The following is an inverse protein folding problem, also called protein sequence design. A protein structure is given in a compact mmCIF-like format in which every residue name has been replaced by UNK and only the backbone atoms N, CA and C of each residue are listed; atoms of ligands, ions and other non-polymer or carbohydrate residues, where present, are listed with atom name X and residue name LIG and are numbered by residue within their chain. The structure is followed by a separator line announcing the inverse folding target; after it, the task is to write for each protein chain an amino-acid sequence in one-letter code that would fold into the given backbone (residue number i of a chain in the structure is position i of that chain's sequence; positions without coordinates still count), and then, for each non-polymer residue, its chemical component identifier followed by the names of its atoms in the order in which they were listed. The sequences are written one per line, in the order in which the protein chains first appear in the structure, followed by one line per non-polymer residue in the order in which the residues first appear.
data_IF_788673873924
#
_entry.id   IF_788673873924
#
_cell.length_a   1.000
_cell.length_b   1.000
_cell.length_c   1.000
_cell.angle_alpha   90.00
_cell.angle_beta   90.00
_cell.angle_gamma   90.00
#
_symmetry.space_group_name_H-M   'P 1'
#
loop_
_entity.id
_entity.type
_entity.pdbx_description
1 polymer ?
#
# COMPACT_ATOMS: atom_id res chain seq x y z
N UNK A 1 -16.83 17.76 17.90
CA UNK A 1 -16.24 16.67 18.11
C UNK A 1 -14.77 17.21 17.55
N UNK A 2 -13.79 16.38 17.90
CA UNK A 2 -12.57 16.75 17.04
C UNK A 2 -12.62 15.32 15.80
N UNK A 3 -12.07 15.87 14.95
CA UNK A 3 -12.42 14.62 13.96
C UNK A 3 -10.46 14.02 14.30
N UNK A 4 -10.54 12.44 14.26
CA UNK A 4 -9.00 12.37 14.27
C UNK A 4 -8.82 12.56 12.67
N UNK A 5 -7.22 12.63 12.91
CA UNK A 5 -6.05 13.04 12.06
C UNK A 5 -5.98 11.75 11.43
N UNK A 6 -6.52 11.20 10.58
CA UNK A 6 -5.86 9.59 9.99
C UNK A 6 -4.40 9.87 9.10
N UNK A 7 -4.10 11.17 8.39
CA UNK A 7 -3.02 11.07 7.84
C UNK A 7 -1.53 10.94 9.02
N UNK A 8 -2.00 11.51 10.37
CA UNK A 8 -0.84 11.76 10.89
C UNK A 8 -0.77 9.96 11.77
N UNK A 9 -2.22 9.58 12.28
CA UNK A 9 -1.77 8.14 12.29
C UNK A 9 -1.12 7.14 11.33
N UNK A 10 -0.79 7.09 10.43
CA UNK A 10 -0.28 6.65 9.54
C UNK A 10 1.06 7.38 8.93
N UNK A 11 1.29 8.48 9.77
CA UNK A 11 2.82 9.11 9.18
C UNK A 11 2.56 9.37 7.49
N UNK A 12 2.21 9.50 6.90
CA UNK A 12 1.81 10.19 5.46
C UNK A 12 1.32 11.07 5.21
N UNK A 13 1.48 11.86 3.93
CA UNK A 13 0.69 13.23 3.57
C UNK A 13 0.02 12.65 2.69
N UNK A 14 -0.86 13.68 2.79
CA UNK A 14 -2.52 13.78 1.66
C UNK A 14 -2.16 13.30 0.21
N UNK A 15 -1.24 13.86 -0.85
CA UNK A 15 -0.29 13.45 -2.08
C UNK A 15 -0.04 11.73 -2.01
N UNK A 16 0.44 11.31 -0.93
CA UNK A 16 1.02 9.96 -1.00
C UNK A 16 -0.04 8.59 -1.66
N UNK A 17 0.84 8.06 -2.53
CA UNK A 17 0.11 6.86 -3.51
C UNK A 17 -0.26 5.97 -2.25
N UNK A 18 -1.14 5.20 -2.73
CA UNK A 18 -1.99 4.17 -2.44
C UNK A 18 -1.56 3.48 -1.56
N UNK A 19 0.06 2.85 -2.44
CA UNK A 19 1.11 2.07 -2.55
C UNK A 19 1.96 2.37 -1.26
N UNK A 20 2.06 3.74 -0.97
CA UNK A 20 3.02 4.61 -0.08
C UNK A 20 1.97 4.51 1.53
N UNK A 21 0.94 4.86 1.18
CA UNK A 21 0.12 4.57 2.38
C UNK A 21 -0.39 3.16 2.89
N UNK A 22 -0.21 2.37 2.14
CA UNK A 22 -0.47 0.55 2.29
C UNK A 22 1.04 0.30 3.29
N UNK A 23 2.17 0.70 2.91
CA UNK A 23 3.42 0.26 3.43
C UNK A 23 3.85 0.87 4.77
N UNK A 24 3.37 1.88 4.96
CA UNK A 24 3.25 2.43 6.54
C UNK A 24 1.69 2.04 7.22
N UNK A 25 1.22 1.68 6.55
CA UNK A 25 -0.03 0.72 7.37
C UNK A 25 0.42 -0.26 8.52
N UNK A 26 0.92 -1.81 6.44
CA UNK A 26 1.86 -2.72 7.46
C UNK A 26 2.57 -2.52 8.02
N UNK A 27 3.44 -1.49 8.38
CA UNK A 27 4.86 -0.92 9.28
C UNK A 27 4.53 -1.19 10.61
N UNK A 28 3.77 0.00 10.64
CA UNK A 28 2.45 0.32 12.12
C UNK A 28 1.90 -0.75 12.55
N UNK A 29 1.30 -1.37 11.60
CA UNK A 29 -0.12 -2.45 11.92
C UNK A 29 1.28 -3.70 13.13
N UNK A 30 2.18 -3.96 12.17
CA UNK A 30 2.77 -4.95 12.77
C UNK A 30 3.91 -5.11 14.11
N UNK A 31 3.99 -3.39 13.85
CA UNK A 31 4.91 -2.85 14.93
C UNK A 31 3.94 -2.94 16.62
N UNK A 32 2.39 -2.97 16.15
CA UNK A 32 1.50 -2.07 17.02
C UNK A 32 1.49 -3.69 18.17
N UNK A 33 1.91 -3.49 19.40
CA UNK A 33 1.58 -3.80 20.55
C UNK A 33 -0.10 -4.08 21.45
N UNK A 34 -0.90 -3.26 21.27
CA UNK A 34 -2.32 -3.19 21.80
C UNK A 34 -3.00 -3.30 20.89
N UNK A 35 -4.06 -4.17 20.90
CA UNK A 35 -5.29 -4.14 20.08
C UNK A 35 -6.05 -2.79 19.43
N UNK A 36 -6.03 -1.88 20.55
CA UNK A 36 -6.45 -0.57 20.24
C UNK A 36 -5.31 0.16 19.01
N UNK A 37 -4.20 0.16 19.46
CA UNK A 37 -3.65 0.75 17.96
C UNK A 37 -3.53 0.22 17.21
N UNK A 38 -3.81 -1.41 16.50
CA UNK A 38 -4.01 -1.74 15.41
C UNK A 38 -5.68 -1.28 15.03
N UNK A 39 -6.28 -1.34 15.71
CA UNK A 39 -7.58 -0.48 15.15
C UNK A 39 -7.66 0.70 14.86
N UNK A 40 -7.40 1.60 15.18
CA UNK A 40 -6.95 2.77 15.03
C UNK A 40 -6.07 3.06 13.84
N UNK A 41 -4.91 2.17 13.97
CA UNK A 41 -3.85 1.99 12.59
C UNK A 41 -5.01 1.38 10.97
N UNK A 42 -5.54 0.88 11.66
CA UNK A 42 -6.53 0.09 10.48
C UNK A 42 -7.61 0.77 10.14
N UNK A 43 -8.20 1.63 11.18
CA UNK A 43 -8.98 2.19 10.16
C UNK A 43 -8.40 3.77 9.42
N UNK A 44 -7.36 4.24 10.22
CA UNK A 44 -6.74 5.38 9.25
C UNK A 44 -6.39 4.95 7.91
N UNK A 45 -6.48 3.22 7.64
CA UNK A 45 -5.57 2.66 6.45
C UNK A 45 -7.33 2.81 5.64
N UNK A 46 -8.38 2.29 6.08
CA UNK A 46 -9.79 1.90 5.87
C UNK A 46 -10.30 3.54 5.39
N UNK A 47 -10.13 4.11 6.14
CA UNK A 47 -10.88 5.53 5.92
C UNK A 47 -9.76 6.64 4.82
N UNK A 48 -8.46 6.26 4.75
CA UNK A 48 -7.41 6.87 3.57
C UNK A 48 -7.66 5.87 2.32
N UNK A 49 -8.43 5.16 2.24
CA UNK A 49 -8.57 4.17 0.96
C UNK A 49 -9.49 5.09 -0.22
N UNK A 50 -9.19 4.76 -1.49
CA UNK A 50 -9.78 5.66 -2.51
C UNK A 50 -11.03 5.99 -2.27
N UNK A 51 -11.74 5.17 -2.00
CA UNK A 51 -13.08 4.86 -1.75
C UNK A 51 -13.78 6.39 -1.03
N UNK A 52 -13.45 6.11 0.41
CA UNK A 52 -13.79 7.41 1.59
C UNK A 52 -12.93 8.57 1.12
N UNK A 53 -11.24 8.33 1.15
CA UNK A 53 -10.75 9.70 1.20
C UNK A 53 -11.37 10.99 0.90
N UNK A 54 -11.78 11.28 -0.51
CA UNK A 54 -12.37 12.34 -0.68
C UNK A 54 -13.39 12.76 0.57
N UNK A 55 -14.14 11.82 0.63
CA UNK A 55 -15.11 12.53 1.95
C UNK A 55 -14.18 12.95 3.14
N UNK A 56 -13.55 12.32 4.00
CA UNK A 56 -12.72 12.71 4.72
C UNK A 56 -12.10 13.66 4.72
N UNK A 57 -11.38 14.28 3.70
CA UNK A 57 -10.58 15.45 2.74
C UNK A 57 -11.55 16.57 3.29
N UNK A 58 -12.60 16.23 2.58
CA UNK A 58 -13.28 17.16 2.75
C UNK A 58 -14.06 17.63 4.85
N UNK A 59 -14.37 17.03 5.30
CA UNK A 59 -14.64 16.44 6.62
C UNK A 59 -13.30 17.65 7.44
N UNK A 60 -12.35 16.78 7.23
CA UNK A 60 -10.53 17.60 7.51
C UNK A 60 -10.71 19.04 7.22
N UNK A 61 -10.84 19.73 6.14
CA UNK A 61 -10.98 20.98 5.56
C UNK A 61 -12.24 21.70 6.42
N UNK A 62 -13.49 21.31 6.50
CA UNK A 62 -14.36 21.70 7.82
C UNK A 62 -14.09 22.10 9.26
N UNK A 63 -13.17 21.12 9.28
CA UNK A 63 -13.09 20.80 10.99
C UNK A 63 -11.61 22.06 11.10
N UNK A 64 -11.02 21.60 10.07
CA UNK A 64 -10.12 22.84 9.72
C UNK A 64 -10.25 24.93 10.08
N UNK A 65 -11.58 24.92 9.51
CA UNK A 65 -12.29 25.74 8.82
C UNK A 65 -13.10 26.57 10.03
N UNK A 66 -13.37 25.61 11.39
CA UNK A 66 -14.47 25.36 12.06
C UNK A 66 -15.75 25.47 11.56
N UNK A 67 -16.26 24.82 10.32
CA UNK A 67 -17.28 24.99 9.57
C UNK A 67 -18.29 23.69 10.13
N UNK A 68 -19.35 23.65 10.39
CA UNK A 68 -20.48 22.62 10.43
C UNK A 68 -20.33 21.46 9.64
N UNK A 69 -19.73 20.13 10.24
CA UNK A 69 -19.60 19.07 9.75
C UNK A 69 -20.53 18.40 8.88
N UNK A 70 -19.97 17.77 7.75
CA UNK A 70 -21.04 17.33 7.12
C UNK A 70 -21.49 15.84 7.66
N UNK A 71 -22.88 15.80 8.36
CA UNK A 71 -23.43 14.52 8.96
C UNK A 71 -23.80 13.10 7.62
N UNK A 72 -23.60 12.98 6.61
CA UNK A 72 -23.50 12.09 5.50
C UNK A 72 -22.09 12.03 5.39
N UNK A 73 -20.93 12.86 5.22
CA UNK A 73 -19.77 12.35 5.14
C UNK A 73 -19.38 11.74 6.77
N UNK A 74 -19.90 12.10 7.61
CA UNK A 74 -18.89 11.88 9.09
C UNK A 74 -20.16 10.44 9.48
N UNK A 75 -20.81 9.53 8.72
CA UNK A 75 -21.42 8.91 8.91
C UNK A 75 -20.58 7.66 8.06
N UNK A 76 -20.21 7.87 6.96
CA UNK A 76 -19.27 7.42 5.91
C UNK A 76 -18.31 6.97 6.69
N UNK A 77 -16.95 7.72 7.48
CA UNK A 77 -16.10 7.89 7.97
C UNK A 77 -16.42 7.13 9.62
N UNK A 78 -17.20 6.88 10.10
CA UNK A 78 -17.65 6.33 11.51
C UNK A 78 -17.98 5.13 11.13
N UNK A 79 -18.69 4.66 9.99
CA UNK A 79 -18.61 3.38 9.42
C UNK A 79 -17.33 2.66 8.92
N UNK A 80 -16.28 2.85 8.55
CA UNK A 80 -15.11 3.14 8.47
C UNK A 80 -14.35 2.75 9.73
N UNK A 81 -14.48 2.97 10.75
CA UNK A 81 -13.69 2.82 12.08
C UNK A 81 -14.13 2.13 12.75
N UNK A 82 -15.78 1.81 12.25
CA UNK A 82 -16.64 0.81 12.80
C UNK A 82 -16.14 -0.24 12.60
N UNK A 83 -15.92 -0.70 11.23
CA UNK A 83 -15.29 -1.72 10.65
C UNK A 83 -14.33 -2.47 11.02
N UNK A 84 -13.11 -1.12 11.29
CA UNK A 84 -12.02 -1.46 11.75
C UNK A 84 -11.62 -2.29 13.12
N UNK A 85 -12.74 -2.04 14.38
CA UNK A 85 -13.05 -2.69 15.56
C UNK A 85 -13.66 -3.99 14.87
N UNK A 86 -14.46 -4.31 14.32
CA UNK A 86 -15.34 -5.65 13.99
C UNK A 86 -14.11 -6.59 13.60
N UNK A 87 -13.00 -5.90 12.84
CA UNK A 87 -12.06 -7.19 11.91
C UNK A 87 -10.59 -6.89 12.89
N UNK A 88 -10.74 -6.24 14.39
CA UNK A 88 -9.94 -6.72 15.14
C UNK A 88 -9.98 -7.54 16.59
N UNK A 89 -11.29 -6.96 16.91
CA UNK A 89 -12.19 -7.87 17.83
C UNK A 89 -12.19 -9.32 17.88
N UNK A 90 -12.32 -9.71 16.51
CA UNK A 90 -12.92 -10.86 16.05
C UNK A 90 -11.48 -12.09 15.86
N UNK A 91 -12.29 -13.44 15.35
CA UNK A 91 -10.89 -14.11 15.41
C UNK A 91 -10.37 -14.35 13.57
N UNK A 92 -10.76 -13.11 13.00
CA UNK A 92 -10.46 -12.51 12.24
C UNK A 92 -9.06 -11.63 11.62
N UNK A 93 -8.43 -11.50 13.11
CA UNK A 93 -7.15 -10.85 13.44
C UNK A 93 -6.11 -11.76 12.83
N UNK A 94 -6.50 -12.70 12.36
CA UNK A 94 -5.67 -14.14 11.73
C UNK A 94 -6.03 -14.17 10.36
N UNK A 95 -7.38 -14.06 10.18
CA UNK A 95 -7.19 -14.00 8.77
C UNK A 95 -6.92 -12.37 7.97
N UNK A 96 -6.74 -11.34 8.47
CA UNK A 96 -5.96 -10.30 8.27
C UNK A 96 -4.83 -10.24 8.33
N UNK A 97 -4.07 -11.18 9.41
CA UNK A 97 -2.85 -11.17 9.37
C UNK A 97 -1.88 -12.29 8.39
N UNK A 98 -2.60 -12.85 8.19
CA UNK A 98 -2.19 -14.20 6.77
C UNK A 98 -2.78 -13.21 5.73
N UNK A 99 -3.30 -12.41 5.18
CA UNK A 99 -3.43 -11.27 4.19
C UNK A 99 -2.42 -10.59 3.98
N UNK A 100 -1.86 -9.97 5.07
CA UNK A 100 -0.77 -8.98 5.23
C UNK A 100 0.37 -9.80 4.76
N UNK A 101 0.46 -10.65 5.77
CA UNK A 101 1.90 -12.10 5.21
C UNK A 101 2.44 -12.06 4.11
N UNK A 102 1.12 -12.29 2.76
CA UNK A 102 1.80 -12.04 1.48
C UNK A 102 2.49 -10.84 1.19
N UNK A 103 2.61 -10.45 1.32
CA UNK A 103 3.37 -8.43 1.24
C UNK A 103 4.70 -8.71 1.88
N UNK A 104 5.80 -9.21 1.29
CA UNK A 104 6.98 -9.65 2.23
C UNK A 104 7.58 -7.74 2.62
N UNK A 105 7.82 -7.35 3.62
CA UNK A 105 8.42 -6.24 4.27
C UNK A 105 9.85 -6.14 3.63
N UNK A 106 10.38 -6.94 3.22
CA UNK A 106 11.86 -6.71 2.46
C UNK A 106 11.87 -6.13 1.07
N UNK A 107 10.45 -6.07 0.28
CA UNK A 107 10.46 -5.34 -0.76
C UNK A 107 10.23 -4.06 -0.84
N UNK A 108 10.34 -3.25 0.59
CA UNK A 108 10.45 -1.77 0.73
C UNK A 108 11.74 -1.23 0.79
N UNK A 109 12.68 -2.19 0.45
CA UNK A 109 14.67 -1.23 -0.11
C UNK A 109 14.40 -0.87 -1.47
N UNK A 110 13.93 -1.17 -2.29
CA UNK A 110 13.47 -0.57 -3.50
C UNK A 110 13.27 1.15 -3.65
N UNK A 111 12.53 1.02 -3.17
CA UNK A 111 11.31 2.77 -3.26
C UNK A 111 12.35 3.37 -2.46
N UNK A 112 13.35 3.37 -1.76
CA UNK A 112 14.26 4.22 -1.71
C UNK A 112 15.13 4.89 -2.43
N UNK A 113 15.30 3.93 -3.61
CA UNK A 113 15.92 4.48 -4.82
C UNK A 113 15.54 5.14 -6.00
N UNK A 114 14.02 5.42 -5.82
CA UNK A 114 13.30 6.74 -6.25
C UNK A 114 12.91 6.13 -7.56
N UNK A 115 13.04 5.01 -7.98
CA UNK A 115 12.47 3.90 -9.37
C UNK A 115 10.77 4.12 -9.43
N UNK A 116 10.10 4.85 -10.28
CA UNK A 116 8.80 4.86 -10.16
C UNK A 116 8.25 4.56 -11.41
N UNK A 117 8.01 2.87 -11.69
CA UNK A 117 7.41 2.75 -12.77
C UNK A 117 5.65 2.76 -12.79
N UNK A 118 5.08 2.63 -14.00
CA UNK A 118 4.20 2.78 -13.88
C UNK A 118 3.32 1.33 -13.38
N UNK A 119 2.38 0.99 -13.51
CA UNK A 119 1.73 -0.08 -12.49
C UNK A 119 0.43 -1.08 -13.22
N UNK A 120 0.51 -1.15 -14.50
CA UNK A 120 -0.35 -2.04 -14.91
C UNK A 120 1.03 -2.95 -15.39
N UNK A 121 -0.27 -4.61 -16.03
CA UNK A 121 0.69 -5.53 -16.43
C UNK A 121 1.78 -5.59 -17.43
N UNK A 122 2.16 -4.07 -18.40
CA UNK A 122 2.98 -4.08 -19.16
C UNK A 122 4.13 -3.78 -18.33
N UNK A 123 4.05 -3.32 -16.98
CA UNK A 123 5.30 -3.00 -16.73
C UNK A 123 6.27 -4.06 -15.91
N UNK A 124 4.94 -5.28 -15.91
CA UNK A 124 5.17 -6.42 -15.34
C UNK A 124 6.32 -7.30 -16.03
N UNK A 125 5.24 -7.10 -17.62
CA UNK A 125 6.44 -8.17 -18.62
C UNK A 125 7.31 -7.15 -18.83
N UNK A 126 7.35 -6.06 -19.22
CA UNK A 126 8.42 -5.57 -19.34
C UNK A 126 9.86 -5.27 -18.70
N UNK A 127 9.55 -5.49 -17.24
CA UNK A 127 10.18 -5.49 -16.29
C UNK A 127 11.11 -7.00 -16.20
N UNK A 128 10.19 -8.34 -16.63
CA UNK A 128 10.60 -9.53 -16.39
C UNK A 128 11.73 -9.72 -17.81
N UNK A 129 11.06 -8.66 -19.10
CA UNK A 129 12.03 -8.50 -20.29
C UNK A 129 12.93 -7.66 -20.15
N UNK A 130 13.15 -6.90 -19.49
CA UNK A 130 14.41 -6.15 -19.00
C UNK A 130 15.86 -6.79 -18.08
N UNK A 131 14.99 -7.82 -17.44
CA UNK A 131 15.75 -9.02 -16.30
C UNK A 131 16.15 -9.80 -17.25
N UNK A 132 15.57 -10.54 -18.07
CA UNK A 132 16.16 -11.30 -19.00
C UNK A 132 17.46 -10.86 -20.06
N UNK A 133 17.26 -9.83 -20.75
CA UNK A 133 17.92 -9.22 -21.18
C UNK A 133 19.33 -9.09 -20.19
N UNK A 134 19.61 -8.05 -18.96
CA UNK A 134 20.20 -7.89 -18.38
C UNK A 134 21.16 -9.42 -17.63
N UNK A 135 20.45 -10.57 -17.52
CA UNK A 135 21.39 -11.90 -17.54
C UNK A 135 21.67 -11.81 -18.81
N UNK A 136 21.51 -11.84 -20.11
CA UNK A 136 22.23 -11.99 -21.07
C UNK A 136 23.35 -10.97 -21.10
N UNK A 137 23.30 -9.66 -21.16
CA UNK A 137 24.02 -8.86 -21.07
C UNK A 137 25.27 -9.15 -19.85
N UNK A 138 25.12 -9.44 -19.04
CA UNK A 138 26.07 -9.65 -17.76
C UNK A 138 26.93 -11.16 -18.15
N UNK A 139 25.87 -12.05 -18.39
CA UNK A 139 26.48 -13.33 -19.28
C UNK A 139 27.78 -13.08 -20.58
N UNK A 140 27.18 -12.28 -21.38
CA UNK A 140 27.92 -11.91 -22.42
C UNK A 140 29.31 -10.99 -21.68
N UNK A 141 29.03 -10.16 -21.17
CA UNK A 141 30.35 -8.98 -20.58
C UNK A 141 31.26 -9.86 -19.80
N UNK A 142 31.02 -11.43 -19.36
CA UNK A 142 31.38 -12.32 -18.46
C UNK A 142 32.86 -13.44 -19.42
N UNK A 143 31.79 -13.59 -20.21
CA UNK A 143 32.36 -14.41 -21.26
C UNK A 143 33.51 -13.69 -21.90
N UNK A 144 32.99 -12.72 -22.48
CA UNK A 144 34.15 -11.67 -23.57
C UNK A 144 35.11 -10.90 -22.74
N UNK A 145 34.98 -11.09 -21.19
CA UNK A 145 35.99 -9.97 -20.46
C UNK A 145 35.99 -8.61 -20.93
N UNK A 146 34.53 -8.11 -21.20
CA UNK A 146 34.09 -6.92 -20.82
C UNK A 146 32.80 -6.09 -19.84
N UNK A 147 33.94 -4.83 -19.26
CA UNK A 147 33.77 -4.58 -17.41
C UNK A 147 31.83 -3.90 -18.13
N UNK A 148 32.15 -3.24 -19.23
CA UNK A 148 30.84 -2.44 -19.81
C UNK A 148 29.54 -3.29 -19.67
N UNK A 149 29.58 -4.39 -20.72
CA UNK A 149 28.01 -4.74 -20.29
C UNK A 149 27.50 -5.89 -19.14
N UNK A 150 29.07 -6.21 -18.32
CA UNK A 150 28.69 -6.49 -17.21
C UNK A 150 27.84 -5.35 -16.28
N UNK A 151 28.38 -4.30 -16.15
CA UNK A 151 27.73 -2.76 -15.16
C UNK A 151 25.97 -2.52 -16.06
N UNK A 152 26.28 -2.66 -17.38
CA UNK A 152 25.33 -2.37 -18.15
C UNK A 152 23.82 -3.35 -17.68
N UNK A 153 24.51 -4.88 -17.58
CA UNK A 153 23.85 -5.66 -16.83
C UNK A 153 23.23 -5.61 -15.35
N UNK A 154 23.41 -5.17 -14.60
CA UNK A 154 23.92 -5.05 -13.35
C UNK A 154 22.95 -3.99 -13.10
N UNK A 155 22.69 -3.12 -13.74
CA UNK A 155 21.74 -1.95 -13.58
C UNK A 155 20.79 -2.23 -14.66
N UNK A 156 20.27 -3.14 -15.39
CA UNK A 156 19.57 -3.19 -16.41
C UNK A 156 18.73 -4.35 -15.23
N UNK A 157 19.01 -5.22 -14.55
CA UNK A 157 18.48 -5.98 -13.73
C UNK A 157 17.80 -5.20 -12.16
N UNK A 158 18.71 -4.11 -11.79
CA UNK A 158 18.14 -3.81 -10.90
C UNK A 158 16.58 -2.97 -11.28
N UNK A 159 16.67 -2.16 -12.23
CA UNK A 159 15.25 -1.34 -13.19
C UNK A 159 14.39 -2.32 -13.36
N UNK A 160 14.74 -3.99 -14.20
CA UNK A 160 13.47 -4.55 -14.40
C UNK A 160 12.64 -5.33 -13.34
N UNK A 161 14.24 -5.68 -12.08
CA UNK A 161 13.41 -6.12 -11.10
C UNK A 161 12.29 -4.93 -10.12
N UNK A 162 13.27 -3.57 -10.16
CA UNK A 162 12.13 -2.89 -9.92
C UNK A 162 10.45 -2.64 -10.26
N UNK A 163 10.78 -2.53 -11.57
CA UNK A 163 9.63 -2.62 -12.48
C UNK A 163 8.34 -3.31 -11.90
N UNK A 164 9.00 -5.38 -12.33
CA UNK A 164 7.89 -6.32 -11.73
C UNK A 164 7.82 -6.27 -10.53
N UNK A 165 8.86 -5.71 -9.33
CA UNK A 165 8.47 -6.03 -8.03
C UNK A 165 6.97 -5.01 -7.56
N UNK A 166 7.12 -3.56 -8.34
CA UNK A 166 6.12 -2.51 -8.36
C UNK A 166 4.87 -3.11 -8.57
N UNK A 167 4.73 -3.81 -10.13
CA UNK A 167 3.43 -4.32 -10.71
C UNK A 167 2.89 -5.56 -10.09
N UNK A 168 4.02 -6.43 -9.45
CA UNK A 168 3.69 -7.82 -8.40
C UNK A 168 2.33 -6.41 -7.14
N UNK A 169 3.32 -5.67 -6.45
CA UNK A 169 2.62 -5.00 -5.49
C UNK A 169 1.46 -4.23 -5.60
N UNK A 170 1.44 -3.84 -6.77
CA UNK A 170 -0.17 -3.13 -7.16
C UNK A 170 -1.02 -4.58 -7.47
N UNK A 171 -0.77 -5.61 -7.91
CA UNK A 171 -1.76 -6.64 -8.32
C UNK A 171 -2.23 -7.32 -7.22
N UNK A 172 -1.03 -7.84 -5.73
CA UNK A 172 -1.51 -7.99 -4.26
C UNK A 172 -2.21 -6.90 -3.58
N UNK A 173 -2.14 -5.63 -4.35
CA UNK A 173 -2.96 -4.92 -3.34
C UNK A 173 -4.55 -4.46 -3.72
N UNK A 174 -4.83 -4.83 -5.17
CA UNK A 174 -5.84 -4.53 -5.64
C UNK A 174 -7.05 -5.87 -5.02
N UNK A 175 -6.03 -7.05 -5.02
CA UNK A 175 -6.43 -7.97 -4.51
C UNK A 175 -6.97 -8.15 -2.69
N UNK A 176 -6.07 -7.42 -1.92
CA UNK A 176 -6.18 -7.12 -1.02
C UNK A 176 -7.27 -6.18 -0.42
N UNK A 177 -7.27 -5.11 -1.79
CA UNK A 177 -8.60 -4.05 -1.41
C UNK A 177 -10.60 -4.65 -1.83
N UNK A 178 -9.85 -5.98 -2.74
CA UNK A 178 -10.80 -6.75 -2.95
C UNK A 178 -11.31 -7.28 -1.98
N UNK A 179 -10.64 -8.05 -1.66
CA UNK A 179 -11.04 -8.58 -0.13
C UNK A 179 -11.84 -8.27 1.11
N UNK A 180 -11.24 -6.93 1.35
CA UNK A 180 -11.73 -6.26 2.59
C UNK A 180 -13.23 -5.57 1.54
N UNK A 181 -13.03 -5.33 0.61
CA UNK A 181 -14.99 -5.04 -0.24
C UNK A 181 -16.08 -6.33 0.02
N UNK A 182 -15.35 -7.33 -0.54
CA UNK A 182 -16.03 -8.78 -0.23
C UNK A 182 -16.24 -9.35 0.89
N UNK A 183 -15.34 -8.63 2.26
CA UNK A 183 -15.76 -8.79 3.53
C UNK A 183 -16.56 -7.67 4.29
N UNK A 184 -16.53 -7.02 4.17
CA UNK A 184 -17.70 -5.73 3.92
C UNK A 184 -18.74 -5.35 3.75
N UNK A 185 -18.89 -6.37 2.29
CA UNK A 185 -20.50 -6.76 1.53
C UNK A 185 -21.23 -7.71 2.57
N UNK A 186 -20.91 -8.90 2.33
CA UNK A 186 -21.24 -10.03 2.92
C UNK A 186 -21.61 -9.97 4.30
N UNK A 187 -21.06 -9.17 5.20
CA UNK A 187 -21.64 -8.95 6.30
C UNK A 187 -22.71 -7.62 6.65
N UNK A 188 -22.87 -6.94 5.63
CA UNK A 188 -23.68 -5.59 5.77
C UNK A 188 -25.18 -6.36 4.81
N UNK A 189 -25.09 -7.40 4.31
CA UNK A 189 -26.73 -7.37 4.15
C UNK A 189 -27.32 -9.26 5.67
#
# INVERSE_FOLDING_TARGET
MSLTNHYTVLSVQPESSKLKMFKRFKKAFTKADSIDDRERILAAYLVLSASTKKYYDILLAQSKSNAELNQKYLNIILNQESIAKRLIDDRQQTALKKQLDYFPLAAIILDELGLFFGTDLKWVSLGITIVMVSIGLTIYGILSLLILPIIGGILAFIIGYAMFSQGVWQYKLDHFDNWLEKYHIVRST
#
